data_IF_616371763217
#
_entry.id   IF_616371763217
#
_cell.length_a   1.000
_cell.length_b   1.000
_cell.length_c   1.000
_cell.angle_alpha   90.00
_cell.angle_beta   90.00
_cell.angle_gamma   90.00
#
_symmetry.space_group_name_H-M   'P 1'
#
loop_
_entity.id
_entity.type
_entity.pdbx_description
1 polymer ?
#
# COMPACT_ATOMS: atom_id res chain seq x y z
N UNK A 1 -27.22 0.87 -1.19
CA UNK A 1 -26.35 0.95 -0.27
C UNK A 1 -25.28 1.87 -0.41
N UNK A 2 -24.66 3.11 -0.25
CA UNK A 2 -23.47 3.97 -0.33
C UNK A 2 -22.42 3.85 0.74
N UNK A 3 -21.88 3.12 0.95
CA UNK A 3 -20.49 3.17 1.83
C UNK A 3 -19.58 3.99 1.09
N UNK A 4 -19.52 5.78 1.21
CA UNK A 4 -18.75 6.67 1.20
C UNK A 4 -17.39 6.12 1.12
N UNK A 5 -16.19 5.79 -0.03
CA UNK A 5 -14.78 5.18 -0.09
C UNK A 5 -14.55 5.89 1.03
N UNK A 6 -14.05 6.70 1.85
CA UNK A 6 -13.75 7.41 3.17
C UNK A 6 -13.99 6.39 4.59
N UNK A 7 -15.24 5.57 4.29
CA UNK A 7 -15.67 4.83 5.63
C UNK A 7 -15.32 3.52 5.56
N UNK A 8 -14.28 3.31 4.18
CA UNK A 8 -13.76 1.58 4.34
C UNK A 8 -12.38 1.95 4.80
N UNK A 9 -12.06 2.61 3.63
CA UNK A 9 -10.55 2.68 4.23
C UNK A 9 -10.23 3.66 5.37
N UNK A 10 -10.88 4.21 6.44
CA UNK A 10 -10.97 4.32 7.45
C UNK A 10 -10.87 3.33 8.99
N UNK A 11 -11.77 2.51 8.24
CA UNK A 11 -12.04 0.96 8.69
C UNK A 11 -10.62 0.36 8.86
N UNK A 12 -9.89 0.06 7.42
CA UNK A 12 -8.70 -0.55 7.24
C UNK A 12 -7.51 -0.09 8.07
N UNK A 13 -7.25 1.52 8.29
CA UNK A 13 -6.46 2.39 8.92
C UNK A 13 -6.75 2.01 10.23
N UNK A 14 -7.82 1.73 10.68
CA UNK A 14 -8.23 2.08 11.99
C UNK A 14 -7.67 0.44 12.50
N UNK A 15 -7.81 -0.49 12.10
CA UNK A 15 -7.18 -1.95 12.43
C UNK A 15 -6.32 -1.98 12.26
N UNK A 16 -5.46 -1.62 10.85
CA UNK A 16 -3.67 -1.69 11.07
C UNK A 16 -3.24 -0.90 12.27
N UNK A 17 -3.51 0.67 12.74
CA UNK A 17 -3.50 1.41 13.26
C UNK A 17 -3.03 0.70 14.84
N UNK A 18 -4.21 -0.30 15.00
CA UNK A 18 -5.04 -0.84 16.66
C UNK A 18 -3.94 -2.03 16.30
N UNK A 19 -3.24 -2.59 15.25
CA UNK A 19 -2.23 -3.74 14.71
C UNK A 19 -1.16 -3.16 15.85
N UNK A 20 -0.72 -2.10 15.56
CA UNK A 20 1.11 -1.90 15.91
C UNK A 20 1.01 -0.44 17.04
N UNK A 21 -0.08 0.14 17.45
CA UNK A 21 -0.53 0.54 19.06
C UNK A 21 -0.33 -0.24 19.94
N UNK A 22 0.58 -0.78 20.11
CA UNK A 22 0.38 -1.99 21.31
C UNK A 22 0.11 -1.42 22.83
N UNK A 23 1.18 -0.54 22.77
CA UNK A 23 0.37 0.09 24.58
C UNK A 23 -1.42 0.77 24.97
N UNK A 24 -1.82 0.26 23.50
CA UNK A 24 -3.62 0.84 23.17
C UNK A 24 -3.52 2.48 23.65
N UNK A 25 -2.28 3.14 23.30
CA UNK A 25 -2.80 4.64 24.27
C UNK A 25 -3.23 5.50 22.98
N UNK A 26 -3.87 4.88 21.62
CA UNK A 26 -4.57 5.56 20.92
C UNK A 26 -3.27 6.92 20.20
N UNK A 27 -1.84 6.44 20.14
CA UNK A 27 -0.76 7.58 19.71
C UNK A 27 0.02 5.78 18.90
N UNK A 28 0.83 6.59 18.05
CA UNK A 28 2.14 5.82 17.74
C UNK A 28 3.13 6.36 18.02
N UNK A 29 3.86 6.06 18.86
CA UNK A 29 5.40 6.23 19.01
C UNK A 29 6.34 5.84 17.68
N UNK A 30 7.39 6.14 17.83
CA UNK A 30 9.01 6.09 16.81
C UNK A 30 8.97 4.67 16.82
N UNK A 31 8.66 3.41 17.54
CA UNK A 31 9.16 2.28 17.52
C UNK A 31 7.97 1.69 16.77
N UNK A 32 6.96 1.68 16.97
CA UNK A 32 5.32 1.61 16.75
C UNK A 32 5.45 1.66 15.23
N UNK A 33 5.81 2.77 14.74
CA UNK A 33 6.02 3.54 13.31
C UNK A 33 6.92 2.58 12.34
N UNK A 34 8.32 2.17 13.37
CA UNK A 34 9.22 1.49 12.68
C UNK A 34 8.40 0.26 12.34
N UNK A 35 8.32 -0.34 13.34
CA UNK A 35 7.11 -1.75 13.06
C UNK A 35 6.50 -2.08 11.95
N UNK A 36 5.42 -0.86 11.91
CA UNK A 36 4.59 -0.91 10.83
C UNK A 36 5.47 -0.67 9.58
N UNK A 37 6.05 -0.12 9.53
CA UNK A 37 6.94 0.16 8.18
C UNK A 37 8.00 -1.16 7.88
N UNK A 38 8.59 -1.71 8.89
CA UNK A 38 8.51 -3.10 8.47
C UNK A 38 7.78 -3.79 7.83
N UNK A 39 6.58 -4.05 8.48
CA UNK A 39 5.11 -4.66 7.88
C UNK A 39 5.07 -4.04 6.49
N UNK A 40 5.42 -3.06 6.04
CA UNK A 40 4.89 -2.59 4.67
C UNK A 40 6.50 -2.82 3.93
N UNK A 41 7.78 -3.69 4.42
CA UNK A 41 8.53 -4.55 3.83
C UNK A 41 9.57 -3.08 3.41
N UNK A 42 9.09 -2.24 4.37
CA UNK A 42 10.43 -0.80 4.47
C UNK A 42 10.97 -1.47 5.39
N UNK A 43 12.33 -0.59 5.21
CA UNK A 43 13.47 -0.72 6.49
C UNK A 43 13.88 0.67 6.76
N UNK A 44 13.11 1.82 6.88
CA UNK A 44 13.47 2.63 7.35
C UNK A 44 14.85 2.71 8.44
N UNK A 45 15.98 3.75 7.95
CA UNK A 45 16.86 4.42 8.58
C UNK A 45 16.17 5.28 10.29
N UNK A 46 17.14 5.73 11.52
CA UNK A 46 16.58 6.14 12.44
C UNK A 46 16.51 7.45 11.78
N UNK A 47 17.15 7.71 11.54
CA UNK A 47 17.21 9.33 10.73
C UNK A 47 15.99 9.36 9.70
N UNK A 48 15.66 8.42 8.99
CA UNK A 48 14.73 8.40 7.94
C UNK A 48 13.05 8.31 9.15
N UNK A 49 13.23 7.98 9.91
CA UNK A 49 11.84 7.60 10.85
C UNK A 49 12.18 9.02 11.53
N UNK A 50 13.23 9.69 11.91
CA UNK A 50 13.15 10.72 12.44
C UNK A 50 12.26 12.16 11.27
N UNK A 51 12.92 11.85 10.23
CA UNK A 51 12.31 12.70 9.23
C UNK A 51 11.01 13.02 9.17
N UNK A 52 10.15 11.50 9.08
CA UNK A 52 8.43 10.69 8.81
C UNK A 52 7.87 11.30 10.02
N UNK A 53 8.65 11.01 11.15
CA UNK A 53 8.15 11.28 12.45
C UNK A 53 7.76 12.90 12.97
N UNK A 54 8.63 14.34 11.99
CA UNK A 54 8.63 15.52 12.10
C UNK A 54 7.94 15.81 11.38
N UNK A 55 7.50 15.09 10.27
CA UNK A 55 7.02 15.98 8.86
C UNK A 55 5.20 15.53 8.91
N UNK A 56 5.00 14.24 9.73
CA UNK A 56 3.63 13.84 10.44
C UNK A 56 3.20 14.74 11.72
N UNK A 57 3.87 14.43 12.51
CA UNK A 57 3.92 15.15 13.87
C UNK A 57 3.49 16.51 14.25
N UNK A 58 2.62 16.66 13.66
CA UNK A 58 1.87 18.25 13.54
C UNK A 58 2.45 18.77 14.33
N UNK A 59 1.32 18.24 15.67
CA UNK A 59 1.56 18.94 17.15
C UNK A 59 3.01 19.05 17.95
N UNK A 60 3.58 18.25 17.22
CA UNK A 60 5.18 17.95 18.00
C UNK A 60 5.69 17.12 19.43
N UNK A 61 4.48 16.48 19.59
CA UNK A 61 4.22 15.58 20.45
C UNK A 61 5.23 14.60 21.13
N UNK A 62 6.00 14.31 19.70
CA UNK A 62 6.76 12.98 19.53
C UNK A 62 5.93 11.48 19.76
N UNK A 63 4.59 11.50 19.25
CA UNK A 63 3.94 10.40 19.09
C UNK A 63 3.07 10.74 17.62
N UNK A 64 2.32 9.65 16.70
CA UNK A 64 1.49 10.06 15.73
C UNK A 64 0.19 9.42 16.00
N UNK A 65 -0.86 10.36 16.65
CA UNK A 65 -2.40 10.32 16.63
C UNK A 65 -3.02 9.71 15.21
N UNK A 66 -4.15 9.33 15.47
CA UNK A 66 -4.69 8.12 14.62
C UNK A 66 -4.79 9.38 13.33
N UNK A 67 -5.20 10.70 13.87
CA UNK A 67 -5.59 11.75 12.57
C UNK A 67 -4.47 11.73 11.71
N UNK A 68 -2.99 11.88 12.51
CA UNK A 68 -1.95 11.95 11.70
C UNK A 68 -1.28 10.83 11.05
N UNK A 69 -1.83 9.46 11.36
CA UNK A 69 -1.51 8.47 11.01
C UNK A 69 -2.21 8.22 10.03
N UNK A 70 -3.67 8.92 9.68
CA UNK A 70 -4.06 8.97 8.38
C UNK A 70 -3.65 9.77 7.17
N UNK A 71 -3.32 10.78 7.66
CA UNK A 71 -2.59 12.01 6.59
C UNK A 71 -1.39 11.33 6.59
N UNK A 72 -0.53 10.50 6.96
CA UNK A 72 0.49 9.73 6.75
C UNK A 72 0.30 8.68 5.20
N UNK A 73 -0.80 7.29 5.96
CA UNK A 73 -1.25 6.44 4.95
C UNK A 73 -1.49 7.15 3.72
N UNK A 74 -2.88 8.37 3.72
CA UNK A 74 -3.49 8.56 2.77
C UNK A 74 -1.91 9.31 1.79
N UNK A 75 -0.70 9.99 2.23
CA UNK A 75 0.23 10.51 1.91
C UNK A 75 0.86 9.39 0.87
N UNK A 76 1.44 8.21 1.60
CA UNK A 76 1.50 6.65 1.20
C UNK A 76 1.03 6.51 -0.06
N UNK A 77 -0.26 6.20 0.57
CA UNK A 77 -1.07 5.70 -0.74
C UNK A 77 -1.06 6.47 -1.91
N UNK A 78 -0.71 8.01 -1.96
CA UNK A 78 -0.63 8.83 -3.04
C UNK A 78 0.84 8.40 -3.80
N UNK A 79 1.61 8.71 -2.78
CA UNK A 79 3.13 8.39 -3.29
C UNK A 79 3.31 6.82 -4.63
N UNK A 80 2.87 5.78 -3.33
CA UNK A 80 2.55 4.74 -4.18
C UNK A 80 2.20 4.76 -5.68
N UNK A 81 0.79 5.14 -5.45
CA UNK A 81 0.14 5.50 -6.32
C UNK A 81 0.82 6.67 -7.96
N UNK A 82 1.79 7.42 -7.79
CA UNK A 82 2.06 7.71 -8.44
C UNK A 82 3.30 7.68 -8.76
N UNK A 83 4.15 6.25 -8.02
CA UNK A 83 4.72 5.41 -8.67
C UNK A 83 4.91 4.43 -9.42
N UNK A 84 3.57 3.57 -9.28
CA UNK A 84 2.86 2.32 -10.12
C UNK A 84 2.27 3.28 -11.01
N UNK A 85 1.47 3.87 -10.94
CA UNK A 85 0.53 4.86 -12.18
C UNK A 85 1.65 4.83 -13.50
N UNK A 86 3.05 4.96 -13.68
CA UNK A 86 3.79 5.02 -15.28
C UNK A 86 3.89 3.75 -15.35
N UNK A 87 4.01 2.84 -14.15
CA UNK A 87 4.59 1.58 -14.57
C UNK A 87 2.79 0.45 -15.05
N UNK A 88 2.00 1.22 -14.37
CA UNK A 88 0.61 0.80 -14.93
C UNK A 88 0.54 1.13 -16.65
N UNK A 89 0.66 2.58 -16.67
CA UNK A 89 0.20 3.14 -18.00
C UNK A 89 0.99 2.07 -19.37
N UNK A 90 2.34 2.07 -18.87
CA UNK A 90 3.57 1.58 -19.81
C UNK A 90 2.92 0.36 -20.00
N UNK A 91 2.33 -0.73 -19.03
CA UNK A 91 2.11 -2.18 -19.27
C UNK A 91 0.48 -2.15 -19.77
N UNK A 92 0.01 -1.30 -19.12
CA UNK A 92 -1.85 -1.82 -20.14
C UNK A 92 -1.49 -1.17 -21.59
N UNK A 93 -1.37 -1.59 -22.16
CA UNK A 93 -1.06 -1.38 -24.05
C UNK A 93 -2.28 -1.16 -24.21
N UNK A 94 -3.26 -1.44 -24.19
CA UNK A 94 -4.60 -1.80 -25.37
C UNK A 94 -5.47 -0.76 -24.57
N UNK A 95 -4.64 0.66 -23.03
CA UNK A 95 -5.78 1.62 -22.49
C UNK A 95 -6.94 0.81 -22.19
N UNK A 96 -7.35 -0.61 -22.18
CA UNK A 96 -8.02 -0.54 -21.22
C UNK A 96 -8.56 -0.20 -19.82
N UNK A 97 -7.12 0.27 -19.11
CA UNK A 97 -7.89 0.63 -17.48
C UNK A 97 -7.41 -0.50 -16.75
N UNK A 98 -6.94 -1.78 -17.23
CA UNK A 98 -6.64 -2.90 -16.80
C UNK A 98 -5.87 -3.58 -17.01
N UNK A 99 -4.50 -4.43 -15.77
CA UNK A 99 -3.49 -5.14 -16.52
C UNK A 99 -4.08 -6.52 -16.50
N UNK A 100 -3.57 -7.16 -17.89
CA UNK A 100 -4.31 -8.62 -18.33
C UNK A 100 -3.29 -9.57 -17.77
N UNK A 101 -3.27 -10.82 -17.57
CA UNK A 101 -2.03 -11.28 -16.93
C UNK A 101 -1.04 -12.05 -17.98
N UNK A 102 -1.21 -11.87 -19.08
CA UNK A 102 0.09 -11.97 -20.20
C UNK A 102 1.25 -10.21 -19.75
N UNK A 103 0.49 -8.75 -19.64
CA UNK A 103 0.73 -8.02 -19.41
C UNK A 103 1.53 -7.89 -17.48
N UNK A 104 0.62 -8.78 -16.91
CA UNK A 104 1.16 -8.66 -15.66
C UNK A 104 2.30 -9.66 -15.44
N UNK A 105 2.90 -10.47 -16.42
CA UNK A 105 4.29 -11.22 -16.17
C UNK A 105 5.43 -10.30 -17.18
N UNK A 106 4.94 -9.47 -17.95
CA UNK A 106 5.88 -8.21 -18.36
C UNK A 106 6.75 -7.34 -17.44
N UNK A 107 5.21 -6.91 -16.59
CA UNK A 107 6.12 -6.54 -15.10
C UNK A 107 7.16 -7.08 -14.43
N UNK A 108 6.56 -8.18 -14.30
CA UNK A 108 7.36 -9.13 -12.86
C UNK A 108 8.87 -9.36 -13.43
N UNK A 109 8.88 -9.61 -14.88
CA UNK A 109 9.98 -10.01 -15.62
C UNK A 109 10.67 -8.52 -15.45
N UNK A 110 10.24 -6.94 -15.70
CA UNK A 110 10.93 -5.79 -15.71
C UNK A 110 11.58 -5.84 -14.13
N UNK A 111 10.51 -6.35 -13.16
CA UNK A 111 11.30 -6.15 -12.01
C UNK A 111 12.33 -7.09 -11.42
N UNK A 112 12.37 -7.99 -12.38
CA UNK A 112 13.34 -9.33 -12.22
C UNK A 112 13.10 -10.22 -11.73
N UNK A 113 11.39 -10.43 -11.21
CA UNK A 113 10.67 -11.46 -10.65
C UNK A 113 10.22 -12.40 -11.86
N UNK A 114 10.64 -13.93 -11.00
CA UNK A 114 10.11 -14.81 -12.30
C UNK A 114 9.51 -15.52 -11.83
N UNK A 115 7.86 -15.59 -12.52
CA UNK A 115 6.72 -16.57 -12.13
C UNK A 115 6.25 -17.54 -12.94
N UNK A 116 6.12 -18.51 -12.86
CA UNK A 116 5.49 -19.41 -13.35
C UNK A 116 3.77 -19.48 -13.73
N UNK A 117 3.42 -19.30 -14.81
CA UNK A 117 2.59 -19.35 -15.23
C UNK A 117 0.91 -19.40 -14.33
N UNK A 118 1.52 -20.61 -13.54
CA UNK A 118 0.48 -21.16 -12.53
C UNK A 118 0.42 -19.87 -11.04
N UNK A 119 1.52 -19.63 -10.47
CA UNK A 119 2.23 -18.82 -9.90
C UNK A 119 1.52 -17.48 -9.92
N UNK A 120 1.67 -16.77 -11.35
CA UNK A 120 1.23 -15.74 -12.10
C UNK A 120 -0.61 -15.69 -11.75
N UNK A 121 -1.14 -16.66 -12.24
CA UNK A 121 -2.62 -16.43 -11.96
C UNK A 121 -3.02 -16.96 -10.39
N UNK A 122 -2.06 -17.77 -9.55
CA UNK A 122 -2.66 -17.73 -8.22
C UNK A 122 -2.27 -16.22 -7.94
N UNK A 123 -2.01 -15.28 -7.70
CA UNK A 123 -1.14 -14.26 -7.63
C UNK A 123 -1.99 -13.12 -8.29
N UNK A 124 -3.01 -13.25 -9.58
CA UNK A 124 -3.92 -12.56 -9.99
C UNK A 124 -5.00 -13.02 -8.95
N UNK A 125 -5.41 -13.92 -8.44
CA UNK A 125 -6.78 -14.37 -8.04
C UNK A 125 -6.78 -14.28 -7.01
N UNK A 126 -5.65 -14.06 -6.47
CA UNK A 126 -5.44 -13.68 -4.93
C UNK A 126 -6.20 -12.01 -4.54
N UNK A 127 -6.01 -11.16 -5.50
CA UNK A 127 -6.48 -9.64 -5.54
C UNK A 127 -7.67 -8.99 -6.75
N UNK A 128 -8.33 -10.01 -7.49
CA UNK A 128 -9.13 -9.90 -8.30
C UNK A 128 -9.81 -9.97 -7.74
N UNK A 129 -10.86 -8.93 -7.26
CA UNK A 129 -11.59 -9.00 -6.77
C UNK A 129 -12.86 -9.01 -7.03
N UNK A 130 -13.38 -9.01 -8.59
CA UNK A 130 -14.14 -8.51 -8.80
C UNK A 130 -14.59 -9.46 -9.89
N UNK A 131 -13.49 -10.51 -9.81
CA UNK A 131 -13.96 -12.15 -11.02
C UNK A 131 -13.10 -11.54 -12.50
N UNK A 132 -12.57 -10.46 -12.89
CA UNK A 132 -12.88 -10.24 -14.11
C UNK A 132 -11.80 -10.64 -14.96
N UNK A 133 -10.73 -11.52 -14.38
CA UNK A 133 -9.49 -11.58 -14.59
C UNK A 133 -8.61 -10.98 -15.44
N UNK A 134 -8.62 -9.46 -15.22
CA UNK A 134 -7.70 -9.23 -15.12
C UNK A 134 -7.52 -7.34 -13.65
N UNK A 135 -5.98 -6.95 -14.03
CA UNK A 135 -6.34 -5.92 -12.49
C UNK A 135 -6.23 -4.61 -13.00
N UNK A 136 -7.58 -4.50 -11.68
CA UNK A 136 -7.59 -2.91 -12.17
C UNK A 136 -6.29 -2.22 -11.76
N UNK A 137 -6.00 -0.38 -11.36
CA UNK A 137 -4.96 -0.02 -10.86
C UNK A 137 -4.84 -0.30 -8.89
N UNK A 138 -6.40 -0.49 -8.86
CA UNK A 138 -6.08 -0.53 -6.97
C UNK A 138 -5.82 -2.51 -6.64
N UNK A 139 -6.41 -3.42 -7.84
CA UNK A 139 -5.49 -4.79 -7.77
C UNK A 139 -4.29 -4.92 -7.85
N UNK A 140 -3.67 -4.43 -8.60
CA UNK A 140 -2.26 -4.14 -9.43
C UNK A 140 -1.41 -3.39 -8.06
N UNK A 141 -2.14 -2.49 -7.69
CA UNK A 141 -1.45 -1.32 -6.31
C UNK A 141 -1.46 -2.63 -5.26
N UNK A 142 -2.50 -3.55 -4.88
CA UNK A 142 -2.48 -4.59 -3.81
C UNK A 142 -1.40 -5.34 -4.16
N UNK A 143 -1.16 -5.97 -5.14
CA UNK A 143 -0.57 -6.97 -5.47
C UNK A 143 0.91 -6.72 -5.43
N UNK A 144 1.31 -5.62 -6.29
CA UNK A 144 3.03 -4.88 -5.69
C UNK A 144 3.31 -4.73 -4.50
N UNK A 145 2.22 -4.23 -3.72
CA UNK A 145 2.51 -3.79 -2.46
C UNK A 145 2.66 -4.81 -1.24
N UNK A 146 2.31 -6.45 -1.84
CA UNK A 146 2.64 -7.30 -1.32
C UNK A 146 4.37 -8.15 -1.66
N UNK A 147 4.79 -7.63 -2.16
CA UNK A 147 5.67 -8.20 -2.92
C UNK A 147 7.43 -7.27 -1.93
#
# INVERSE_FOLDING_TARGET
MGGSPSSEKNKVYKKEFSKYDKNRDGRMNTNELRALLRALNRNPTETSLKKMMADIDENKNGSIEYDEFVKLMNRLDGEISRELAPTFEKHDKDNSGFISADELDAVFQEMGIELTPEGLQAEIKSVDLDGDGNLSFQEFKKLIGRI
#
